data_IF_887575837866
#
_entry.id   IF_887575837866
#
_cell.length_a   1.000
_cell.length_b   1.000
_cell.length_c   1.000
_cell.angle_alpha   90.00
_cell.angle_beta   90.00
_cell.angle_gamma   90.00
#
_symmetry.space_group_name_H-M   'P 1'
#
loop_
_entity.id
_entity.type
_entity.pdbx_description
1 polymer ?
#
# COMPACT_ATOMS: atom_id res chain seq x y z
N UNK A 1 -28.69 -23.31 19.18
CA UNK A 1 -27.53 -22.03 19.36
C UNK A 1 -26.39 -22.35 18.12
N UNK A 2 -26.49 -22.29 17.09
CA UNK A 2 -25.74 -22.21 15.67
C UNK A 2 -24.70 -21.13 15.92
N UNK A 3 -23.54 -21.56 16.58
CA UNK A 3 -22.17 -20.65 16.24
C UNK A 3 -21.86 -20.15 14.42
N UNK A 4 -22.45 -18.94 13.92
CA UNK A 4 -22.40 -18.82 12.87
C UNK A 4 -20.97 -18.24 12.94
N UNK A 5 -19.97 -19.64 12.22
CA UNK A 5 -18.58 -19.36 12.42
C UNK A 5 -18.59 -18.14 11.06
N UNK A 6 -17.84 -17.25 11.38
CA UNK A 6 -16.91 -16.04 10.55
C UNK A 6 -16.62 -16.92 9.34
N UNK A 7 -16.54 -17.31 8.48
CA UNK A 7 -15.92 -17.47 7.35
C UNK A 7 -14.94 -15.64 6.82
N UNK A 8 -13.97 -15.92 7.75
CA UNK A 8 -13.23 -14.81 6.74
C UNK A 8 -12.99 -14.66 5.18
N UNK A 9 -13.64 -14.02 4.70
CA UNK A 9 -13.62 -14.42 3.15
C UNK A 9 -12.53 -13.35 2.96
N UNK A 10 -11.04 -13.78 2.64
CA UNK A 10 -10.24 -13.20 1.68
C UNK A 10 -10.55 -12.74 0.82
N UNK A 11 -10.19 -11.21 0.48
CA UNK A 11 -10.31 -10.28 -0.57
C UNK A 11 -9.66 -9.90 -1.17
N UNK A 12 -9.63 -9.21 -2.50
CA UNK A 12 -8.22 -8.50 -3.44
C UNK A 12 -8.51 -7.01 -3.22
N UNK A 13 -7.44 -6.37 -2.66
CA UNK A 13 -7.16 -5.16 -2.70
C UNK A 13 -6.03 -4.73 -4.03
N UNK A 14 -6.56 -3.51 -4.60
CA UNK A 14 -4.90 -2.80 -5.28
C UNK A 14 -4.54 -1.91 -4.21
N UNK A 15 -3.44 -2.19 -3.77
CA UNK A 15 -2.82 -0.97 -3.16
C UNK A 15 -1.79 -0.05 -4.23
N UNK A 16 -1.82 1.01 -4.40
CA UNK A 16 -0.91 1.98 -4.71
C UNK A 16 -0.10 3.01 -3.66
N UNK A 17 0.94 2.91 -3.39
CA UNK A 17 1.59 4.41 -2.81
C UNK A 17 2.77 4.41 -3.46
N UNK A 18 2.29 6.33 -3.27
CA UNK A 18 3.47 7.19 -4.20
C UNK A 18 4.18 7.93 -3.12
N UNK A 19 5.55 8.05 -3.02
CA UNK A 19 6.17 8.49 -2.51
C UNK A 19 7.18 9.69 -3.19
N UNK A 20 8.28 10.89 -2.27
CA UNK A 20 9.24 11.53 -2.80
C UNK A 20 10.34 10.18 -2.53
N UNK A 21 11.76 10.40 -2.96
CA UNK A 21 12.52 9.10 -2.68
C UNK A 21 12.82 9.23 -1.55
N UNK A 22 13.22 10.65 -0.89
CA UNK A 22 13.71 11.00 0.12
C UNK A 22 12.62 10.24 1.75
N UNK A 23 11.70 10.61 0.80
CA UNK A 23 10.69 9.79 1.97
C UNK A 23 9.87 8.10 1.79
N UNK A 24 10.27 7.67 1.08
CA UNK A 24 10.49 6.21 0.13
C UNK A 24 10.92 5.42 1.18
N UNK A 25 11.62 5.59 2.21
CA UNK A 25 12.19 4.66 3.43
C UNK A 25 11.03 5.01 4.64
N UNK A 26 10.21 5.79 4.82
CA UNK A 26 9.03 5.92 5.81
C UNK A 26 8.23 4.45 5.64
N UNK A 27 8.46 4.17 3.84
CA UNK A 27 7.07 3.06 4.04
C UNK A 27 7.36 1.71 3.42
N UNK A 28 8.97 1.65 3.73
CA UNK A 28 9.50 0.22 2.71
C UNK A 28 9.22 -0.92 3.90
N UNK A 29 9.55 -0.73 5.40
CA UNK A 29 9.21 -2.08 6.14
C UNK A 29 7.63 -2.06 6.45
N UNK A 30 6.58 -1.48 6.37
CA UNK A 30 5.17 -1.36 6.19
C UNK A 30 5.13 -2.62 5.23
N UNK A 31 5.58 -2.53 3.83
CA UNK A 31 5.29 -2.56 2.31
C UNK A 31 6.36 -4.11 2.55
N UNK A 32 7.68 -4.40 2.75
CA UNK A 32 7.52 -5.72 3.17
C UNK A 32 7.52 -6.22 4.18
N UNK A 33 6.17 -5.67 4.92
CA UNK A 33 5.88 -7.02 5.86
C UNK A 33 4.44 -7.48 5.45
N UNK A 34 4.08 -6.78 4.33
CA UNK A 34 2.88 -7.52 3.70
C UNK A 34 2.88 -8.76 3.57
N UNK A 35 2.19 -9.52 4.32
CA UNK A 35 2.06 -10.94 3.45
C UNK A 35 1.20 -10.96 2.87
N UNK A 36 1.28 -12.51 1.71
CA UNK A 36 0.25 -12.91 0.57
C UNK A 36 0.13 -11.54 -0.36
N UNK A 37 0.95 -10.60 -0.36
CA UNK A 37 1.14 -9.50 -1.30
C UNK A 37 1.90 -9.78 -2.62
N UNK A 38 1.25 -9.39 -4.24
CA UNK A 38 2.44 -9.80 -5.61
C UNK A 38 1.78 -8.00 -5.86
N UNK A 39 3.68 -7.53 -6.20
CA UNK A 39 3.69 -5.88 -6.65
C UNK A 39 3.57 -6.29 -7.87
N UNK A 40 2.86 -5.42 -8.52
CA UNK A 40 2.66 -5.33 -10.32
C UNK A 40 3.48 -4.34 -10.72
N UNK A 41 3.99 -3.45 -10.31
CA UNK A 41 4.97 -2.33 -11.09
C UNK A 41 5.75 -1.47 -9.48
N UNK A 42 6.86 -1.13 -9.94
CA UNK A 42 7.49 -0.24 -9.32
C UNK A 42 8.43 0.35 -10.01
N UNK A 43 8.17 1.80 -10.23
CA UNK A 43 8.82 3.02 -10.62
C UNK A 43 9.32 4.24 -10.11
N UNK A 44 10.05 4.81 -11.00
CA UNK A 44 11.22 5.81 -9.83
C UNK A 44 11.24 6.80 -11.42
N UNK A 45 10.21 7.94 -11.33
CA UNK A 45 10.54 8.82 -12.11
C UNK A 45 10.48 10.33 -11.37
N UNK A 46 12.20 10.66 -12.47
CA UNK A 46 12.28 11.90 -12.19
C UNK A 46 11.83 13.03 -12.84
N UNK A 47 11.18 14.04 -11.92
CA UNK A 47 10.54 15.03 -12.94
C UNK A 47 11.17 16.13 -12.30
N UNK A 48 12.04 16.39 -11.41
CA UNK A 48 13.12 17.47 -11.39
C UNK A 48 14.50 17.40 -11.51
N UNK A 49 15.01 16.78 -12.24
CA UNK A 49 16.46 16.65 -12.60
C UNK A 49 17.37 17.18 -11.27
N UNK A 50 17.55 18.58 -11.11
CA UNK A 50 17.84 19.27 -10.13
C UNK A 50 17.81 18.86 -8.61
N UNK A 51 16.69 18.12 -8.54
CA UNK A 51 15.93 17.73 -7.25
C UNK A 51 15.93 15.74 -6.82
N UNK A 52 16.73 15.63 -7.48
CA UNK A 52 16.31 13.79 -7.09
C UNK A 52 15.79 13.32 -6.31
N UNK A 53 16.02 13.90 -5.12
CA UNK A 53 15.38 13.31 -3.92
C UNK A 53 14.16 12.98 -3.83
N UNK A 54 13.36 14.26 -4.87
CA UNK A 54 11.97 14.27 -5.12
C UNK A 54 11.25 13.71 -6.33
N UNK A 55 12.37 12.47 -7.03
CA UNK A 55 11.98 11.69 -7.47
C UNK A 55 10.58 11.13 -7.30
N UNK A 56 9.52 10.76 -8.04
CA UNK A 56 7.96 9.91 -7.33
C UNK A 56 8.54 8.74 -7.54
N UNK A 57 8.89 7.79 -6.56
CA UNK A 57 9.09 5.92 -6.44
C UNK A 57 7.69 5.92 -6.46
N UNK A 58 6.97 5.12 -7.28
CA UNK A 58 5.44 4.21 -7.04
C UNK A 58 5.46 2.76 -7.23
N UNK A 59 4.78 2.39 -6.02
CA UNK A 59 4.62 0.92 -6.60
C UNK A 59 3.10 0.68 -5.93
N UNK A 60 2.70 -0.45 -6.72
CA UNK A 60 1.49 -1.04 -7.03
C UNK A 60 1.11 -2.49 -7.13
N UNK A 61 0.37 -2.62 -5.79
CA UNK A 61 0.37 -4.13 -5.38
C UNK A 61 -0.70 -4.45 -4.91
N UNK A 62 -0.99 -5.89 -5.46
CA UNK A 62 -2.29 -6.89 -5.15
C UNK A 62 -2.05 -7.33 -3.76
N UNK A 63 -3.46 -7.34 -2.53
CA UNK A 63 -3.35 -8.17 -1.87
C UNK A 63 -4.03 -8.58 -1.47
N UNK A 64 -3.74 -9.97 -1.11
CA UNK A 64 -4.55 -10.58 -1.11
C UNK A 64 -4.91 -11.08 0.43
N UNK A 65 -5.82 -10.73 1.55
CA UNK A 65 -6.38 -10.67 2.77
C UNK A 65 -7.18 -10.44 3.21
N UNK A 66 -7.61 -10.68 4.54
CA UNK A 66 -8.79 -10.28 5.54
C UNK A 66 -9.08 -8.95 5.14
N UNK A 67 -9.81 -7.90 5.14
CA UNK A 67 -10.90 -6.94 5.44
C UNK A 67 -10.38 -6.39 6.56
N UNK A 68 -9.67 -6.68 7.81
CA UNK A 68 -9.42 -6.36 8.99
C UNK A 68 -8.06 -6.22 8.72
N UNK A 69 -6.74 -7.13 7.88
CA UNK A 69 -5.35 -6.67 7.44
C UNK A 69 -5.26 -5.82 6.81
N UNK A 70 -6.20 -5.73 5.93
CA UNK A 70 -6.04 -4.43 4.85
C UNK A 70 -6.50 -3.07 5.44
N UNK A 71 -6.85 -3.32 6.53
CA UNK A 71 -7.57 -1.37 7.58
C UNK A 71 -6.34 -1.30 8.66
N UNK A 72 -5.44 -2.34 8.79
CA UNK A 72 -4.32 -2.58 9.66
C UNK A 72 -3.15 -1.95 8.70
N UNK A 73 -3.35 -2.23 7.41
CA UNK A 73 -2.00 -2.03 6.53
C UNK A 73 -2.36 -0.25 6.42
N UNK A 74 -4.09 -0.02 6.10
CA UNK A 74 -4.02 1.76 5.70
C UNK A 74 -4.02 2.33 7.10
N UNK A 75 -3.92 2.12 8.27
CA UNK A 75 -3.96 2.84 9.52
C UNK A 75 -2.25 3.03 9.80
N UNK A 76 -1.04 2.09 9.21
CA UNK A 76 0.19 1.96 9.44
C UNK A 76 0.58 3.54 8.20
N UNK A 77 -0.18 2.82 6.95
CA UNK A 77 0.56 4.12 6.04
C UNK A 77 0.01 5.35 6.01
N UNK A 78 -1.16 5.15 6.88
CA UNK A 78 -1.67 7.02 7.18
C UNK A 78 -1.10 7.30 8.29
N UNK A 79 0.05 6.35 9.15
CA UNK A 79 0.71 6.85 10.20
C UNK A 79 2.27 7.92 9.12
N UNK A 80 2.69 6.73 8.72
CA UNK A 80 4.28 6.65 8.07
C UNK A 80 4.10 7.85 6.81
N UNK A 81 2.92 7.98 6.08
CA UNK A 81 2.59 9.28 5.46
C UNK A 81 2.16 10.44 5.80
N UNK A 82 2.00 10.53 7.10
CA UNK A 82 1.98 12.03 7.54
C UNK A 82 3.01 13.14 7.25
N UNK A 83 2.58 14.06 7.27
CA UNK A 83 3.44 15.32 6.83
C UNK A 83 4.77 15.37 5.41
N UNK A 84 4.03 13.95 4.91
CA UNK A 84 4.60 14.00 3.18
C UNK A 84 3.37 14.61 2.52
N UNK A 85 4.33 15.23 1.14
CA UNK A 85 3.74 15.18 -0.09
C UNK A 85 3.19 13.91 -0.40
N UNK A 86 3.80 12.71 0.03
CA UNK A 86 3.44 11.51 -0.68
C UNK A 86 1.80 10.92 -0.59
N UNK A 87 1.78 9.69 -1.23
CA UNK A 87 -0.07 9.66 -0.95
C UNK A 87 -0.06 7.70 -0.99
N UNK A 88 -1.13 6.90 -0.48
CA UNK A 88 -1.61 5.48 -0.97
C UNK A 88 -2.86 5.56 -1.13
N UNK A 89 -3.07 4.96 -1.71
CA UNK A 89 -4.56 4.64 -2.22
C UNK A 89 -4.46 2.70 -1.77
N UNK A 90 -5.88 2.53 -0.95
CA UNK A 90 -5.87 1.03 -0.68
C UNK A 90 -7.51 0.55 -1.28
N UNK A 91 -7.70 -0.34 -2.64
CA UNK A 91 -9.10 -0.32 -3.19
C UNK A 91 -9.43 -2.01 -3.25
N UNK A 92 -10.86 -2.09 -2.69
CA UNK A 92 -11.37 -3.36 -2.77
C UNK A 92 -11.75 -3.63 -4.70
N UNK A 93 -10.97 -5.00 -5.00
CA UNK A 93 -11.18 -5.07 -6.08
C UNK A 93 -12.53 -6.00 -6.17
N UNK A 94 -13.47 -5.73 -6.65
CA UNK A 94 -14.72 -6.16 -6.72
C UNK A 94 -14.43 -6.93 -8.03
N UNK A 95 -15.30 -8.15 -8.02
CA UNK A 95 -15.63 -8.72 -9.47
C UNK A 95 -16.62 -8.04 -10.21
N UNK A 96 -16.43 -7.75 -11.48
CA UNK A 96 -17.81 -7.04 -12.31
C UNK A 96 -19.01 -7.94 -11.69
#
# INVERSE_FOLDING_TARGET
SVSRGLVSMMAKYLLRVCMPARDWPRVTDVLASIENARTLSHTVNICFPERPDLAVVETVMILECEPRYALEVRKELSRRTRGTIGFYAIYRIRKP
#
